data_IF_242380329835
#
_entry.id   IF_242380329835
#
_cell.length_a   1.000
_cell.length_b   1.000
_cell.length_c   1.000
_cell.angle_alpha   90.00
_cell.angle_beta   90.00
_cell.angle_gamma   90.00
#
_symmetry.space_group_name_H-M   'P 1'
#
loop_
_entity.id
_entity.type
_entity.pdbx_description
1 polymer ?
#
# COMPACT_ATOMS: atom_id res chain seq x y z
N UNK A 1 -20.74 16.57 -9.77
CA UNK A 1 -19.85 15.73 -9.96
C UNK A 1 -20.25 15.06 -8.50
N UNK A 2 -20.49 13.52 -8.71
CA UNK A 2 -20.63 12.93 -7.15
C UNK A 2 -19.22 12.98 -6.06
N UNK A 3 -19.04 13.00 -5.04
CA UNK A 3 -17.58 13.21 -4.26
C UNK A 3 -16.97 11.87 -4.55
N UNK A 4 -15.99 11.85 -4.79
CA UNK A 4 -15.22 10.33 -5.17
C UNK A 4 -15.12 10.15 -3.83
N UNK A 5 -15.19 8.54 -3.29
CA UNK A 5 -14.78 8.01 -2.28
C UNK A 5 -13.82 7.35 -2.41
N UNK A 6 -12.72 7.06 -0.97
CA UNK A 6 -11.92 6.39 -1.19
C UNK A 6 -11.58 5.03 -1.94
N UNK A 7 -12.84 4.39 -1.56
CA UNK A 7 -12.93 2.95 -2.59
C UNK A 7 -13.10 3.44 -3.78
N UNK A 8 -13.93 3.93 -4.20
CA UNK A 8 -14.09 3.78 -6.00
C UNK A 8 -12.91 4.78 -6.50
N UNK A 9 -12.11 5.49 -5.86
CA UNK A 9 -10.81 5.46 -6.64
C UNK A 9 -10.30 4.54 -5.96
N UNK A 10 -9.94 3.28 -5.32
CA UNK A 10 -9.20 2.31 -4.90
C UNK A 10 -9.15 1.58 -6.27
N UNK A 11 -10.68 1.08 -6.70
CA UNK A 11 -10.97 0.07 -7.40
C UNK A 11 -10.66 0.59 -9.09
N UNK A 12 -11.12 1.66 -9.18
CA UNK A 12 -10.27 2.67 -10.27
C UNK A 12 -8.49 2.64 -10.60
N UNK A 13 -8.16 2.74 -9.52
CA UNK A 13 -7.09 2.99 -8.82
C UNK A 13 -6.16 1.25 -10.07
N UNK A 14 -7.21 -0.07 -9.39
CA UNK A 14 -6.95 -1.30 -10.10
C UNK A 14 -7.05 -1.58 -11.39
N UNK A 15 -7.98 -0.80 -11.61
CA UNK A 15 -8.12 -1.36 -13.37
C UNK A 15 -7.71 -0.72 -14.26
N UNK A 16 -6.89 0.12 -13.53
CA UNK A 16 -6.01 0.84 -14.79
C UNK A 16 -5.14 0.14 -15.31
N UNK A 17 -3.80 0.83 -16.09
CA UNK A 17 -2.62 0.12 -16.34
C UNK A 17 -1.59 0.69 -15.92
N UNK A 18 -1.66 2.32 -16.28
CA UNK A 18 -0.91 3.05 -16.03
C UNK A 18 -0.99 4.19 -14.78
N UNK A 19 -0.82 4.50 -13.91
CA UNK A 19 -0.78 5.90 -13.12
C UNK A 19 -0.88 6.92 -13.72
N UNK A 20 -1.49 7.71 -14.11
CA UNK A 20 -0.99 9.41 -13.99
C UNK A 20 -2.02 10.17 -13.37
N UNK A 21 -1.01 11.64 -13.75
CA UNK A 21 -1.09 12.88 -12.79
C UNK A 21 -2.67 12.89 -12.22
N UNK A 22 -3.80 12.99 -12.91
CA UNK A 22 -5.41 12.95 -12.72
C UNK A 22 -5.51 12.25 -11.51
N UNK A 23 -5.10 10.82 -11.16
CA UNK A 23 -5.28 10.10 -10.06
C UNK A 23 -4.48 10.47 -8.93
N UNK A 24 -3.63 10.72 -8.90
CA UNK A 24 -3.11 11.47 -7.96
C UNK A 24 -3.66 12.80 -7.44
N UNK A 25 -4.21 13.51 -8.21
CA UNK A 25 -4.35 15.15 -7.87
C UNK A 25 -6.12 14.33 -7.26
N UNK A 26 -6.57 13.06 -8.01
CA UNK A 26 -8.09 13.16 -7.50
C UNK A 26 -7.71 12.40 -5.74
N UNK A 27 -6.66 11.49 -5.84
CA UNK A 27 -6.61 10.76 -3.87
C UNK A 27 -5.75 12.19 -3.46
N UNK A 28 -5.22 13.41 -3.75
CA UNK A 28 -5.31 14.48 -3.16
C UNK A 28 -6.33 15.29 -2.52
N UNK A 29 -7.05 15.47 -3.14
CA UNK A 29 -8.37 16.38 -3.23
C UNK A 29 -9.37 15.36 -1.67
N UNK A 30 -9.15 13.93 -1.83
CA UNK A 30 -10.09 13.25 -1.29
C UNK A 30 -9.15 13.05 0.41
N UNK A 31 -8.03 12.91 0.14
CA UNK A 31 -7.22 13.17 1.46
C UNK A 31 -6.64 14.20 2.38
N UNK A 32 -7.33 15.18 1.81
CA UNK A 32 -7.10 16.88 2.22
C UNK A 32 -6.07 17.39 1.92
N UNK A 33 -5.72 17.56 0.45
CA UNK A 33 -4.53 18.40 0.34
C UNK A 33 -4.35 19.67 0.60
N UNK A 34 -5.64 20.30 1.06
CA UNK A 34 -6.19 21.73 1.94
C UNK A 34 -5.66 21.66 3.14
N UNK A 35 -5.24 20.26 3.75
CA UNK A 35 -5.10 20.35 4.98
C UNK A 35 -3.58 19.77 5.23
N UNK A 36 -2.76 20.31 3.70
CA UNK A 36 -1.43 20.32 3.95
C UNK A 36 -0.80 22.37 4.46
N UNK A 37 0.21 21.88 5.31
CA UNK A 37 1.07 23.08 4.78
C UNK A 37 1.41 23.84 3.55
N UNK A 38 1.87 25.13 3.68
CA UNK A 38 1.85 25.37 2.20
C UNK A 38 3.46 24.98 1.81
N UNK A 39 4.37 24.95 2.28
CA UNK A 39 5.29 23.95 1.98
C UNK A 39 5.29 22.70 1.26
N UNK A 40 4.57 22.39 1.66
CA UNK A 40 4.11 20.45 1.52
C UNK A 40 3.51 20.47 0.52
N UNK A 41 2.14 21.60 0.59
CA UNK A 41 1.71 21.80 -1.08
C UNK A 41 2.11 22.29 -2.11
N UNK A 42 3.12 23.00 -2.11
CA UNK A 42 4.19 23.97 -3.07
C UNK A 42 5.41 22.35 -3.56
N UNK A 43 5.36 21.63 -2.82
CA UNK A 43 6.38 20.83 -3.17
C UNK A 43 5.56 19.37 -3.62
N UNK A 44 4.50 19.33 -3.50
CA UNK A 44 3.16 18.36 -3.94
C UNK A 44 3.37 18.48 -5.37
N UNK A 45 2.96 20.42 -5.69
CA UNK A 45 2.84 20.68 -7.08
C UNK A 45 4.29 20.49 -8.16
N UNK A 46 5.41 20.95 -6.90
CA UNK A 46 6.41 20.89 -8.29
C UNK A 46 6.81 18.99 -8.40
N UNK A 47 6.72 18.19 -7.59
CA UNK A 47 6.39 16.48 -7.91
C UNK A 47 5.86 16.39 -9.13
N UNK A 48 4.09 16.75 -9.11
CA UNK A 48 3.56 16.86 -10.34
C UNK A 48 3.44 17.09 -11.58
N UNK A 49 4.32 18.70 -11.30
CA UNK A 49 4.88 18.50 -12.55
C UNK A 49 5.99 18.37 -13.53
N UNK A 50 6.79 17.43 -12.27
CA UNK A 50 7.50 16.85 -12.97
C UNK A 50 7.64 15.20 -12.88
N UNK A 51 6.26 15.16 -13.31
CA UNK A 51 5.52 13.37 -13.41
C UNK A 51 6.20 12.46 -12.21
N UNK A 52 6.75 13.13 -10.78
CA UNK A 52 7.61 12.37 -9.90
C UNK A 52 6.60 11.64 -8.97
N UNK A 53 5.30 10.69 -9.94
CA UNK A 53 3.81 10.05 -8.79
C UNK A 53 4.18 9.67 -7.46
N UNK A 54 5.54 8.61 -7.30
CA UNK A 54 5.85 8.10 -6.72
C UNK A 54 6.12 8.87 -5.21
N UNK A 55 6.79 9.64 -5.56
CA UNK A 55 7.17 10.87 -4.26
C UNK A 55 5.96 11.66 -3.67
N UNK A 56 5.08 12.46 -4.74
CA UNK A 56 4.30 12.57 -4.96
C UNK A 56 3.23 12.08 -3.64
N UNK A 57 2.71 10.82 -4.15
CA UNK A 57 2.32 9.84 -2.94
C UNK A 57 2.95 9.67 -1.77
N UNK A 58 4.26 9.58 -1.36
CA UNK A 58 4.81 9.72 0.00
C UNK A 58 5.09 10.49 0.68
N UNK A 59 4.98 11.58 -0.11
CA UNK A 59 4.42 12.95 0.16
C UNK A 59 2.53 13.40 0.90
N UNK A 60 1.84 12.70 0.41
CA UNK A 60 0.44 12.30 0.61
C UNK A 60 0.19 12.04 1.95
N UNK A 61 0.97 10.82 1.97
CA UNK A 61 1.06 9.55 2.94
C UNK A 61 2.05 9.61 4.45
N UNK A 62 2.86 10.78 4.63
CA UNK A 62 3.33 11.42 5.12
C UNK A 62 2.83 12.23 5.85
N UNK A 63 2.18 13.28 5.29
CA UNK A 63 0.84 13.96 6.01
C UNK A 63 -1.09 13.71 6.08
N UNK A 64 -0.92 12.80 5.33
CA UNK A 64 -2.09 12.18 6.09
C UNK A 64 -2.18 11.66 7.65
N UNK A 65 -3.66 12.06 7.77
CA UNK A 65 -3.52 12.26 9.37
C UNK A 65 -4.43 10.19 9.44
N UNK A 66 -3.95 9.46 10.21
CA UNK A 66 -2.96 9.50 10.73
C UNK A 66 -1.77 9.08 9.93
N UNK A 67 -0.85 9.49 9.80
CA UNK A 67 0.58 9.33 9.36
C UNK A 67 0.90 7.87 8.85
N UNK A 68 1.51 7.57 7.19
CA UNK A 68 1.83 6.52 6.86
C UNK A 68 2.66 6.14 6.33
N UNK A 69 3.45 5.34 6.42
CA UNK A 69 4.89 5.16 5.62
C UNK A 69 4.85 4.04 5.10
N UNK A 70 5.73 4.06 3.66
CA UNK A 70 5.71 2.64 3.45
C UNK A 70 6.76 2.02 3.86
N UNK A 71 6.64 0.05 4.26
CA UNK A 71 7.04 -0.15 4.41
C UNK A 71 7.87 -1.10 3.86
N UNK A 72 7.44 -1.61 2.50
CA UNK A 72 8.23 -2.79 1.86
C UNK A 72 7.79 -2.35 0.23
N UNK A 73 8.44 -2.16 -0.54
CA UNK A 73 8.35 -2.05 -1.87
C UNK A 73 8.90 -2.97 -2.70
N UNK A 74 8.45 -4.33 -3.93
CA UNK A 74 9.25 -4.94 -4.27
C UNK A 74 8.21 -5.55 -5.25
N UNK A 75 9.26 -5.97 -6.31
CA UNK A 75 8.73 -6.09 -7.87
C UNK A 75 8.85 -7.72 -7.95
N UNK A 76 7.61 -8.56 -8.38
CA UNK A 76 7.66 -9.68 -8.37
C UNK A 76 6.94 -10.27 -9.81
N UNK A 77 7.60 -10.82 -10.86
CA UNK A 77 7.35 -11.35 -11.58
C UNK A 77 6.55 -10.07 -12.03
N UNK A 78 7.54 -8.91 -12.72
CA UNK A 78 6.66 -8.14 -13.01
C UNK A 78 5.23 -6.98 -12.66
N UNK A 79 5.24 -7.29 -11.76
CA UNK A 79 4.31 -6.67 -10.91
C UNK A 79 4.66 -6.26 -9.15
N UNK A 80 4.57 -5.13 -9.05
CA UNK A 80 4.89 -4.35 -8.19
C UNK A 80 4.10 -4.47 -6.94
N UNK A 81 4.69 -4.96 -5.88
CA UNK A 81 3.46 -5.26 -4.44
C UNK A 81 4.31 -3.89 -3.27
N UNK A 82 3.50 -3.25 -2.99
CA UNK A 82 3.59 -2.39 -2.00
C UNK A 82 2.77 -2.71 -0.43
N UNK A 83 4.12 -2.46 0.41
CA UNK A 83 2.99 -1.98 1.36
C UNK A 83 3.41 -0.73 2.61
N UNK A 84 2.02 -0.65 2.86
CA UNK A 84 1.95 0.55 3.94
C UNK A 84 1.69 0.12 5.31
N UNK A 85 1.89 0.79 6.29
CA UNK A 85 2.29 0.69 7.42
C UNK A 85 1.73 2.31 8.48
N UNK A 86 0.73 1.97 9.01
CA UNK A 86 0.26 2.79 9.74
C UNK A 86 -0.01 3.09 11.35
N UNK A 87 0.70 3.47 12.63
CA UNK A 87 0.62 3.76 13.68
C UNK A 87 -0.58 3.77 13.98
N UNK A 88 -1.18 3.06 15.12
CA UNK A 88 -2.41 3.37 15.64
C UNK A 88 -2.14 3.34 17.60
N UNK A 89 -3.14 4.19 18.49
CA UNK A 89 -3.07 3.59 19.69
C UNK A 89 -2.69 2.65 20.04
N UNK A 90 -2.07 1.77 20.32
CA UNK A 90 -2.15 0.58 21.19
C UNK A 90 -1.65 -0.35 19.51
N UNK A 91 -1.25 0.14 18.75
CA UNK A 91 -0.71 -0.76 17.81
C UNK A 91 0.19 -0.25 16.22
N UNK A 92 0.74 -0.89 15.53
CA UNK A 92 0.55 -0.48 14.17
C UNK A 92 -0.44 -1.38 13.25
N UNK A 93 -0.77 -1.44 12.11
CA UNK A 93 -1.48 -2.20 11.12
C UNK A 93 -0.49 -1.75 9.16
N UNK A 94 -0.52 -2.93 8.62
CA UNK A 94 -0.11 -2.97 7.53
C UNK A 94 -0.76 -3.25 6.66
N UNK A 95 -0.98 -2.64 5.17
CA UNK A 95 -1.78 -2.61 4.14
C UNK A 95 -0.88 -3.26 2.79
N UNK A 96 -1.09 -4.23 2.54
CA UNK A 96 -0.52 -4.49 0.99
C UNK A 96 -1.62 -4.03 -0.47
N UNK A 97 -0.73 -3.69 -1.41
CA UNK A 97 -1.79 -3.57 -3.23
C UNK A 97 -0.58 -4.14 -3.77
N UNK A 98 -1.27 -4.43 -4.49
CA UNK A 98 -0.34 -4.87 -5.96
C UNK A 98 -0.81 -4.32 -7.23
N UNK A 99 0.67 -4.21 -7.97
CA UNK A 99 -0.29 -3.37 -9.44
C UNK A 99 0.77 -3.34 -10.45
N UNK A 100 0.82 -3.38 -11.43
CA UNK A 100 1.89 -3.43 -12.67
C UNK A 100 2.42 -2.00 -13.01
N UNK A 101 2.24 -1.20 -12.10
CA UNK A 101 2.66 0.20 -12.06
C UNK A 101 3.18 0.61 -10.37
N UNK A 102 4.45 0.73 -10.57
CA UNK A 102 4.64 1.02 -9.18
C UNK A 102 3.88 2.25 -8.42
N UNK A 103 3.68 3.44 -9.32
CA UNK A 103 2.95 4.67 -8.78
C UNK A 103 1.78 4.49 -8.07
N UNK A 104 1.50 3.62 -9.09
CA UNK A 104 -0.65 2.87 -8.64
C UNK A 104 -0.69 2.10 -7.86
N UNK A 105 0.90 0.81 -7.46
CA UNK A 105 0.81 -0.08 -6.46
C UNK A 105 0.92 0.73 -4.95
N UNK A 106 1.79 1.82 -4.80
CA UNK A 106 2.30 2.37 -3.64
C UNK A 106 0.69 3.33 -3.58
N UNK A 107 -0.12 4.13 -4.64
CA UNK A 107 -1.35 4.73 -4.35
C UNK A 107 -2.36 3.80 -3.77
N UNK A 108 -2.31 2.70 -4.64
CA UNK A 108 -3.36 1.84 -4.22
C UNK A 108 -3.05 1.29 -2.31
N UNK A 109 -2.07 1.01 -2.12
CA UNK A 109 -1.47 0.46 -1.11
C UNK A 109 -1.94 1.44 0.07
N UNK A 110 -2.05 3.10 -0.58
CA UNK A 110 -2.40 3.69 0.28
C UNK A 110 -3.90 4.24 0.79
N UNK A 111 -4.47 3.61 -0.54
CA UNK A 111 -5.81 4.03 -0.39
C UNK A 111 -6.51 2.81 0.23
N UNK A 112 -5.83 1.59 0.48
CA UNK A 112 -6.91 0.49 1.06
C UNK A 112 -6.44 0.49 2.74
N UNK A 113 -5.14 1.08 3.02
CA UNK A 113 -4.82 1.91 4.15
C UNK A 113 -5.85 2.48 5.09
N UNK A 114 -6.47 3.48 4.14
CA UNK A 114 -8.04 4.70 4.51
C UNK A 114 -9.00 3.75 4.77
N UNK A 115 -9.27 2.97 3.81
CA UNK A 115 -10.52 2.19 4.07
C UNK A 115 -10.27 0.92 4.78
N UNK A 116 -9.59 0.14 5.78
CA UNK A 116 -9.50 -0.93 6.46
C UNK A 116 -10.27 0.21 7.83
N UNK A 117 -11.43 -0.50 8.04
CA UNK A 117 -12.06 -0.01 9.60
C UNK A 117 -11.30 -0.63 10.55
N UNK A 118 -11.50 -0.55 11.70
CA UNK A 118 -10.61 -0.65 13.15
C UNK A 118 -11.21 -2.01 13.23
N UNK A 119 -11.18 -3.20 12.27
CA UNK A 119 -11.85 -4.17 12.83
C UNK A 119 -10.28 -5.61 12.53
N UNK A 120 -10.58 -5.62 14.03
CA UNK A 120 -10.19 -6.76 14.62
C UNK A 120 -10.51 -8.23 14.33
N UNK A 121 -10.02 -8.37 12.88
CA UNK A 121 -10.22 -9.71 12.53
C UNK A 121 -9.67 -10.19 11.21
N UNK A 122 -9.38 -11.44 11.37
CA UNK A 122 -8.60 -12.57 11.24
C UNK A 122 -7.57 -12.96 9.59
N UNK A 123 -6.65 -13.27 10.06
CA UNK A 123 -5.50 -14.41 9.02
C UNK A 123 -4.59 -13.76 8.51
N UNK A 124 -3.52 -13.53 8.89
CA UNK A 124 -2.18 -14.22 8.32
C UNK A 124 -2.75 -15.66 8.67
N UNK A 125 -2.33 -16.49 7.44
CA UNK A 125 -1.43 -16.91 6.69
C UNK A 125 -2.05 -17.21 5.23
N UNK A 126 -0.54 -16.61 4.97
CA UNK A 126 -0.29 -17.01 3.77
C UNK A 126 1.55 -17.40 3.84
N UNK A 127 1.28 -19.01 4.36
CA UNK A 127 2.25 -19.81 4.05
C UNK A 127 2.54 -20.06 2.43
N UNK A 128 3.90 -19.75 2.29
CA UNK A 128 4.15 -19.84 1.16
C UNK A 128 6.07 -20.28 1.78
N UNK A 129 6.33 -21.64 1.90
CA UNK A 129 7.41 -22.10 1.29
C UNK A 129 6.93 -24.05 1.62
N UNK A 130 6.00 -24.71 1.15
CA UNK A 130 6.17 -26.10 1.69
C UNK A 130 6.41 -26.74 0.21
N UNK A 131 7.17 -27.86 0.16
CA UNK A 131 8.20 -28.82 -0.64
C UNK A 131 9.33 -28.21 -0.63
N UNK A 132 10.33 -29.31 -0.98
CA UNK A 132 10.28 -30.79 -0.96
C UNK A 132 11.53 -31.08 -0.79
N UNK A 133 11.83 -32.24 0.38
CA UNK A 133 12.36 -33.21 0.02
C UNK A 133 12.36 -34.41 1.42
N UNK A 134 11.75 -35.46 1.05
CA UNK A 134 12.15 -36.35 1.97
C UNK A 134 13.27 -37.34 1.54
N UNK A 135 14.30 -37.91 2.74
CA UNK A 135 14.80 -39.02 2.71
C UNK A 135 14.45 -39.74 3.85
N UNK A 136 14.70 -41.23 3.75
CA UNK A 136 14.64 -42.01 4.84
C UNK A 136 15.52 -42.31 5.47
N UNK A 137 15.83 -42.35 6.81
CA UNK A 137 16.30 -43.67 7.51
C UNK A 137 16.02 -44.18 9.13
N UNK A 138 15.31 -45.13 8.49
CA UNK A 138 15.10 -46.09 9.57
C UNK A 138 16.20 -46.34 10.58
N UNK A 139 15.88 -45.95 11.87
CA UNK A 139 16.66 -47.63 12.92
C UNK A 139 15.62 -47.94 14.74
N UNK A 140 14.78 -49.00 14.40
CA UNK A 140 14.59 -49.38 15.21
C UNK A 140 15.29 -50.03 17.29
N UNK A 141 15.01 -49.88 18.13
CA UNK A 141 15.47 -50.78 18.90
C UNK A 141 16.03 -49.70 20.17
N UNK A 142 14.94 -50.38 21.25
CA UNK A 142 15.60 -50.95 22.71
C UNK A 142 14.02 -50.84 23.49
N UNK A 143 13.47 -52.39 23.73
CA UNK A 143 14.35 -52.67 25.06
C UNK A 143 13.48 -52.20 26.21
N UNK A 144 12.07 -52.69 26.95
CA UNK A 144 11.84 -52.86 28.31
C UNK A 144 11.29 -54.54 28.06
#
# INVERSE_FOLDING_TARGET
>A
MKPENIPALAERVADIRILREHHVWAAADILGLDELDDRSRRKFRTLMEADALVDAVLLLAANAEPPRSIETIRNHAGRWVCSTRHAFPGGSRSSTAEHADLAAAVLAALLVSFQQPSAHRRRRTTSFLQLDRADSHDHPSRDH
#
